data_IF_374250214618
#
_entry.id   IF_374250214618
#
_cell.length_a   1.000
_cell.length_b   1.000
_cell.length_c   1.000
_cell.angle_alpha   90.00
_cell.angle_beta   90.00
_cell.angle_gamma   90.00
#
_symmetry.space_group_name_H-M   'P 1'
#
loop_
_entity.id
_entity.type
_entity.pdbx_description
1 polymer ?
#
# COMPACT_ATOMS: atom_id res chain seq x y z
N UNK A 1 6.18 2.39 25.21
CA UNK A 1 5.08 3.51 24.65
C UNK A 1 5.28 4.92 24.47
N UNK A 2 5.59 5.76 25.85
CA UNK A 2 5.71 6.97 26.33
C UNK A 2 7.12 7.55 25.79
N UNK A 3 7.76 6.77 25.90
CA UNK A 3 9.30 7.34 25.74
C UNK A 3 9.48 7.38 23.85
N UNK A 4 8.83 6.30 23.53
CA UNK A 4 9.05 6.33 21.75
C UNK A 4 7.88 7.72 21.26
N UNK A 5 7.02 8.52 22.07
CA UNK A 5 6.46 9.35 21.60
C UNK A 5 7.00 10.83 22.10
N UNK A 6 7.89 10.72 23.11
CA UNK A 6 8.69 11.57 23.56
C UNK A 6 10.21 12.04 22.31
N UNK A 7 11.21 10.51 21.75
CA UNK A 7 11.35 10.66 20.77
C UNK A 7 10.77 11.24 19.50
N UNK A 8 10.11 11.16 19.21
CA UNK A 8 9.13 11.73 17.99
C UNK A 8 9.10 12.75 18.06
N UNK A 9 8.44 13.21 18.95
CA UNK A 9 8.24 14.82 19.37
C UNK A 9 9.56 15.37 19.45
N UNK A 10 11.12 15.04 19.87
CA UNK A 10 12.35 15.47 19.65
C UNK A 10 12.73 15.50 18.02
N UNK A 11 12.25 14.46 17.37
CA UNK A 11 12.20 14.56 16.01
C UNK A 11 11.76 15.21 15.08
N UNK A 12 10.23 15.81 15.61
CA UNK A 12 9.23 16.59 14.97
C UNK A 12 9.77 17.65 15.05
N UNK A 13 10.31 18.55 15.84
CA UNK A 13 11.01 20.05 16.50
C UNK A 13 11.92 19.69 15.55
N UNK A 14 13.21 18.55 15.51
CA UNK A 14 14.40 19.05 14.44
C UNK A 14 13.71 19.21 13.07
N UNK A 15 13.13 18.38 12.76
CA UNK A 15 12.28 18.93 11.21
C UNK A 15 12.16 20.05 11.56
N UNK A 16 10.85 20.82 11.94
CA UNK A 16 10.78 22.44 11.85
C UNK A 16 12.02 23.07 11.54
N UNK A 17 12.96 22.72 12.50
CA UNK A 17 14.15 23.64 12.15
C UNK A 17 15.11 23.04 11.10
N UNK A 18 15.04 22.01 10.40
CA UNK A 18 15.98 21.31 9.01
C UNK A 18 14.94 22.35 8.04
N UNK A 19 13.49 22.44 8.03
CA UNK A 19 12.37 23.43 7.20
C UNK A 19 13.24 24.39 7.65
N UNK A 20 13.13 25.32 8.22
CA UNK A 20 14.23 26.59 8.23
C UNK A 20 15.04 27.25 8.01
N UNK A 21 15.80 25.63 7.31
CA UNK A 21 17.07 26.36 7.11
C UNK A 21 17.67 26.49 5.66
N UNK A 22 18.14 27.89 4.65
CA UNK A 22 18.05 27.96 3.64
C UNK A 22 18.56 27.24 2.64
N UNK A 23 19.45 26.20 3.29
CA UNK A 23 19.97 25.52 2.32
C UNK A 23 19.35 24.08 2.01
N UNK A 24 18.49 23.62 2.95
CA UNK A 24 17.62 22.75 2.47
C UNK A 24 16.19 23.05 1.73
N UNK A 25 16.16 24.23 1.91
CA UNK A 25 14.84 25.10 1.10
C UNK A 25 15.62 24.92 -0.80
N UNK A 26 17.06 24.81 -0.64
CA UNK A 26 16.92 24.95 -2.05
C UNK A 26 17.32 23.44 -2.67
N UNK A 27 17.66 22.31 -1.64
CA UNK A 27 17.22 20.75 -1.95
C UNK A 27 15.99 20.11 -2.22
N UNK A 28 15.41 20.28 -3.03
CA UNK A 28 13.76 20.24 -3.32
C UNK A 28 13.49 18.88 -3.11
N UNK A 29 14.79 17.20 -3.20
CA UNK A 29 14.17 15.94 -2.37
C UNK A 29 14.42 16.04 -1.24
N UNK A 30 15.21 16.95 -1.06
CA UNK A 30 15.46 16.50 0.65
C UNK A 30 14.40 17.70 1.29
N UNK A 31 14.14 18.85 1.00
CA UNK A 31 12.74 19.63 1.43
C UNK A 31 11.30 18.54 1.02
N UNK A 32 10.80 18.15 -0.02
CA UNK A 32 10.18 17.18 0.03
C UNK A 32 10.17 16.04 0.97
N UNK A 33 11.29 15.41 1.00
CA UNK A 33 10.99 14.48 2.18
C UNK A 33 11.23 14.97 3.58
N UNK A 34 11.38 15.71 4.31
CA UNK A 34 10.98 16.60 5.40
C UNK A 34 9.63 17.07 5.45
N UNK A 35 8.82 17.37 4.56
CA UNK A 35 7.82 17.85 4.38
C UNK A 35 6.68 16.60 4.79
N UNK A 36 7.46 15.30 4.02
CA UNK A 36 6.36 14.42 4.09
C UNK A 36 6.54 13.65 5.49
N UNK A 37 7.47 13.81 6.26
CA UNK A 37 8.03 13.22 7.17
C UNK A 37 7.10 13.97 8.62
N UNK A 38 7.18 15.21 8.11
CA UNK A 38 6.61 16.64 8.88
C UNK A 38 4.88 16.26 8.97
N UNK A 39 4.10 16.34 7.78
CA UNK A 39 2.95 15.42 7.70
C UNK A 39 2.85 14.32 8.13
N UNK A 40 3.27 13.39 8.21
CA UNK A 40 2.78 12.41 8.61
C UNK A 40 3.24 11.90 10.61
N UNK A 41 3.95 12.67 10.98
CA UNK A 41 4.00 13.18 12.29
C UNK A 41 3.49 14.11 12.95
N UNK A 42 2.89 15.05 12.35
CA UNK A 42 1.40 15.93 12.92
C UNK A 42 0.97 15.37 13.80
N UNK A 43 0.16 14.63 13.03
CA UNK A 43 -1.40 14.25 14.14
C UNK A 43 -0.83 13.50 15.04
N UNK A 44 0.48 12.88 15.30
CA UNK A 44 0.33 12.28 16.24
C UNK A 44 1.28 13.26 17.13
N UNK A 45 1.74 14.26 16.78
CA UNK A 45 2.46 14.99 17.91
C UNK A 45 1.45 16.15 18.38
N UNK A 46 0.17 15.76 17.42
CA UNK A 46 -0.52 17.22 17.84
C UNK A 46 -1.49 16.26 19.22
N UNK A 47 -2.06 14.93 19.04
CA UNK A 47 -2.46 14.31 20.12
C UNK A 47 -1.63 14.07 21.05
N UNK A 48 -0.51 14.12 21.14
CA UNK A 48 0.83 13.64 22.42
C UNK A 48 0.51 14.64 23.11
N UNK A 49 0.49 16.22 22.41
CA UNK A 49 0.65 17.39 23.37
C UNK A 49 -1.22 17.42 23.63
N UNK A 50 -2.41 16.90 23.02
CA UNK A 50 -3.29 17.25 23.94
C UNK A 50 -3.17 16.00 24.99
N UNK A 51 -2.84 14.94 25.35
CA UNK A 51 -2.41 13.95 26.19
C UNK A 51 -1.45 14.89 27.36
N UNK A 52 -0.68 15.14 26.46
CA UNK A 52 0.33 16.07 28.03
C UNK A 52 -0.54 17.24 28.95
N UNK A 53 -1.11 17.96 28.45
CA UNK A 53 -2.14 19.11 28.24
C UNK A 53 -2.94 18.57 29.27
N UNK A 54 -4.01 17.38 28.51
CA UNK A 54 -4.69 16.66 29.56
C UNK A 54 -4.47 15.97 31.04
N UNK A 55 -3.14 16.11 30.96
CA UNK A 55 -2.50 15.12 32.04
C UNK A 55 -2.40 15.89 33.08
N UNK A 56 -1.25 16.95 32.73
CA UNK A 56 -1.26 18.42 33.25
C UNK A 56 -2.82 18.77 33.79
N UNK A 57 -3.24 18.97 33.50
CA UNK A 57 -4.24 19.20 34.12
C UNK A 57 -5.32 18.68 35.05
N UNK A 58 -5.30 17.31 35.12
CA UNK A 58 -5.52 16.51 35.74
C UNK A 58 -4.41 16.18 37.52
N UNK A 59 -3.29 16.21 36.78
CA UNK A 59 -2.30 16.73 38.05
C UNK A 59 -2.69 18.08 38.71
N UNK A 60 -2.71 19.01 37.76
CA UNK A 60 -3.25 20.41 38.68
C UNK A 60 -4.54 20.49 39.15
N UNK A 61 -5.54 19.77 38.70
CA UNK A 61 -6.71 19.58 39.65
C UNK A 61 -6.68 18.56 40.73
N UNK A 62 -5.79 17.68 40.67
CA UNK A 62 -5.65 17.00 42.10
C UNK A 62 -5.03 17.55 43.36
N UNK A 63 -3.90 18.87 42.68
CA UNK A 63 -3.50 19.47 44.01
C UNK A 63 -4.02 20.68 43.98
N UNK A 64 -4.76 21.01 43.56
CA UNK A 64 -5.81 22.25 43.74
C UNK A 64 -7.53 21.91 44.66
N UNK A 65 -7.67 20.63 44.71
CA UNK A 65 -8.35 19.43 45.22
C UNK A 65 -7.98 19.50 46.76
N UNK A 66 -6.96 19.32 46.81
CA UNK A 66 -5.75 19.15 48.44
C UNK A 66 -5.90 20.10 48.88
N UNK A 67 -5.95 21.66 48.38
CA UNK A 67 -5.92 22.99 49.15
C UNK A 67 -6.90 24.10 49.10
N UNK A 68 -7.88 23.54 47.98
CA UNK A 68 -9.11 24.60 47.97
C UNK A 68 -10.08 23.94 49.32
N UNK A 69 -10.78 24.99 50.12
CA UNK A 69 -11.60 24.65 51.38
C UNK A 69 -12.98 25.01 51.08
N UNK A 70 -13.32 25.87 49.72
CA UNK A 70 -14.84 25.98 48.94
C UNK A 70 -15.42 25.14 48.73
N UNK A 71 -16.45 24.48 49.35
CA UNK A 71 -17.49 23.09 48.73
C UNK A 71 -17.68 23.40 46.97
N UNK A 72 -17.97 24.60 46.47
CA UNK A 72 -18.54 24.65 45.27
C UNK A 72 -17.61 24.36 44.19
N UNK A 73 -16.19 24.94 44.57
CA UNK A 73 -15.50 24.90 44.30
C UNK A 73 -14.47 23.36 43.98
N UNK A 74 -14.67 22.89 45.09
CA UNK A 74 -14.47 21.01 45.20
C UNK A 74 -15.40 20.53 44.18
N UNK A 75 -16.44 21.08 43.88
CA UNK A 75 -17.47 19.71 43.24
C UNK A 75 -16.64 20.61 41.43
N UNK A 76 -16.56 21.52 41.68
CA UNK A 76 -16.67 21.89 39.82
C UNK A 76 -15.51 21.48 39.42
N UNK A 77 -14.08 21.40 40.60
CA UNK A 77 -12.86 20.41 40.24
C UNK A 77 -12.88 19.06 39.84
N UNK A 78 -14.00 18.57 41.10
CA UNK A 78 -14.55 16.74 40.64
C UNK A 78 -15.17 16.62 39.42
N UNK A 79 -15.90 17.75 38.66
CA UNK A 79 -16.79 17.38 37.43
C UNK A 79 -15.21 17.56 36.48
N UNK A 80 -14.48 18.22 36.43
CA UNK A 80 -13.35 18.44 35.58
C UNK A 80 -12.59 17.27 35.87
N UNK A 81 -11.99 17.03 36.51
CA UNK A 81 -11.22 15.73 36.96
C UNK A 81 -11.55 14.20 36.45
N UNK A 82 -12.92 14.45 36.67
CA UNK A 82 -14.07 13.46 35.72
C UNK A 82 -14.39 13.59 34.31
N UNK A 83 -14.15 14.36 33.75
CA UNK A 83 -14.17 14.78 32.63
C UNK A 83 -12.70 14.54 31.34
N UNK A 84 -11.93 14.97 32.43
CA UNK A 84 -10.28 14.96 32.12
C UNK A 84 -9.52 13.58 32.16
N UNK A 85 -10.18 12.61 33.08
CA UNK A 85 -9.97 10.81 33.12
C UNK A 85 -10.38 10.48 32.05
N UNK A 86 -11.88 10.87 31.65
CA UNK A 86 -12.75 10.45 30.68
C UNK A 86 -11.92 10.53 29.03
N UNK A 87 -11.50 11.63 28.77
CA UNK A 87 -10.81 12.52 28.05
C UNK A 87 -9.40 11.49 27.71
N UNK A 88 -8.40 11.55 28.76
CA UNK A 88 -7.48 10.65 28.73
C UNK A 88 -7.39 9.38 28.16
N UNK A 89 -8.47 8.39 28.27
CA UNK A 89 -8.61 7.45 28.18
C UNK A 89 -8.90 6.93 26.57
N UNK A 90 -9.49 8.10 26.01
CA UNK A 90 -9.76 8.02 24.78
C UNK A 90 -8.29 8.38 23.95
N UNK A 91 -7.86 9.33 24.28
CA UNK A 91 -6.80 10.10 23.64
C UNK A 91 -5.71 8.82 23.47
N UNK A 92 -5.72 8.06 25.25
CA UNK A 92 -4.68 7.16 25.04
C UNK A 92 -4.65 5.87 24.07
N UNK A 93 -6.16 5.91 23.64
CA UNK A 93 -6.42 5.19 22.39
C UNK A 93 -6.43 5.06 21.36
N UNK A 94 -6.50 6.45 20.75
CA UNK A 94 -6.05 7.36 19.75
C UNK A 94 -4.57 7.68 19.33
N UNK A 95 -3.88 7.38 20.58
CA UNK A 95 -2.78 7.62 20.61
C UNK A 95 -2.42 5.88 19.69
N UNK A 96 -2.55 5.10 20.37
CA UNK A 96 -2.38 3.90 19.86
C UNK A 96 -2.32 3.77 18.60
N UNK A 97 -3.47 3.79 18.50
CA UNK A 97 -3.82 4.10 16.84
C UNK A 97 -3.28 4.85 15.87
N UNK A 98 -2.65 5.90 16.30
CA UNK A 98 -1.82 6.89 15.38
C UNK A 98 -0.43 5.77 15.61
N UNK A 99 0.25 5.40 16.33
CA UNK A 99 1.21 4.89 16.26
C UNK A 99 1.72 3.82 15.71
N UNK A 100 0.50 2.91 15.06
CA UNK A 100 0.56 1.90 13.86
C UNK A 100 1.25 2.11 13.00
N UNK A 101 2.50 1.40 12.21
CA UNK A 101 3.18 2.02 11.43
C UNK A 101 2.29 2.04 9.92
N UNK A 102 1.91 3.09 9.55
CA UNK A 102 1.87 3.70 8.20
C UNK A 102 1.92 2.69 7.02
N UNK A 103 1.49 1.64 6.71
CA UNK A 103 1.90 1.32 5.11
C UNK A 103 2.03 2.02 4.12
N UNK A 104 3.58 1.69 3.51
CA UNK A 104 3.97 2.97 2.69
C UNK A 104 3.17 3.00 1.04
N UNK A 105 2.62 1.63 1.20
CA UNK A 105 1.74 1.49 0.00
C UNK A 105 0.43 2.51 0.27
N UNK A 106 0.17 2.49 1.14
CA UNK A 106 -1.50 2.79 1.41
C UNK A 106 -1.96 4.51 0.71
N UNK A 107 -0.85 5.29 0.39
CA UNK A 107 -1.18 6.30 -0.22
C UNK A 107 -1.22 5.97 -2.30
N UNK A 108 -0.79 4.72 -2.53
CA UNK A 108 -0.57 4.34 -3.87
C UNK A 108 -1.85 4.14 -5.02
N UNK A 109 -2.30 4.16 -6.16
CA UNK A 109 -2.82 3.89 -6.44
C UNK A 109 -3.09 2.35 -7.03
N UNK A 110 -4.01 1.97 -7.42
CA UNK A 110 -4.27 0.31 -6.93
C UNK A 110 -4.82 -0.01 -8.96
N UNK A 111 -3.74 -1.23 -9.02
CA UNK A 111 -4.30 -2.10 -10.07
C UNK A 111 -5.24 -3.30 -9.85
N UNK A 112 -6.50 -3.08 -9.83
CA UNK A 112 -7.49 -4.33 -9.85
C UNK A 112 -7.44 -5.42 -10.81
N UNK A 113 -7.58 -6.45 -10.59
CA UNK A 113 -7.61 -7.52 -11.69
C UNK A 113 -8.84 -8.45 -11.14
N UNK A 114 -9.84 -8.61 -12.00
CA UNK A 114 -10.63 -9.52 -11.58
C UNK A 114 -11.10 -10.64 -12.71
N UNK A 115 -10.80 -11.54 -12.18
CA UNK A 115 -10.90 -12.88 -12.97
C UNK A 115 -12.13 -14.25 -12.58
N UNK A 116 -12.89 -14.25 -13.56
CA UNK A 116 -13.98 -15.28 -13.59
C UNK A 116 -13.23 -16.59 -13.07
N UNK A 117 -13.61 -17.17 -11.75
CA UNK A 117 -13.43 -18.74 -11.18
C UNK A 117 -14.21 -19.70 -11.94
N UNK A 118 -14.24 -20.41 -10.43
CA UNK A 118 -15.43 -21.84 -10.85
C UNK A 118 -16.97 -21.27 -11.31
N UNK A 119 -17.58 -21.77 -12.39
CA UNK A 119 -18.83 -21.22 -12.74
C UNK A 119 -19.25 -20.71 -13.93
N UNK A 120 -18.18 -20.79 -14.49
CA UNK A 120 -18.37 -20.74 -16.44
C UNK A 120 -18.80 -19.07 -16.51
N UNK A 121 -19.93 -18.98 -17.52
CA UNK A 121 -20.23 -18.01 -18.12
C UNK A 121 -20.97 -16.96 -16.26
N UNK A 122 -21.68 -17.64 -15.10
CA UNK A 122 -22.34 -17.08 -14.41
C UNK A 122 -20.92 -16.48 -13.98
N UNK A 123 -19.99 -16.91 -13.90
CA UNK A 123 -18.80 -16.08 -12.78
C UNK A 123 -18.24 -15.10 -13.81
N UNK A 124 -18.75 -15.44 -14.97
CA UNK A 124 -17.66 -13.96 -15.90
C UNK A 124 -19.09 -12.92 -15.83
N UNK A 125 -20.42 -13.36 -15.70
CA UNK A 125 -20.91 -12.02 -15.56
C UNK A 125 -21.29 -11.74 -14.11
N UNK A 126 -20.93 -12.09 -13.30
CA UNK A 126 -20.35 -11.44 -11.68
C UNK A 126 -19.64 -10.88 -11.61
N UNK A 127 -17.77 -11.54 -12.57
CA UNK A 127 -17.12 -10.56 -12.47
C UNK A 127 -17.27 -8.95 -12.70
N UNK A 128 -18.21 -8.82 -14.17
CA UNK A 128 -18.81 -8.03 -14.96
C UNK A 128 -19.56 -6.71 -13.50
N UNK A 129 -20.46 -7.51 -12.64
CA UNK A 129 -20.91 -6.55 -11.58
C UNK A 129 -20.20 -6.43 -10.57
N UNK A 130 -19.27 -7.36 -10.30
CA UNK A 130 -17.91 -6.64 -9.06
C UNK A 130 -17.50 -5.25 -9.78
N UNK A 131 -17.21 -5.69 -11.26
CA UNK A 131 -16.50 -4.40 -11.96
C UNK A 131 -17.35 -2.89 -11.76
N UNK A 132 -18.88 -3.30 -11.45
CA UNK A 132 -19.88 -2.08 -11.72
C UNK A 132 -19.79 -1.62 -10.01
N UNK A 133 -19.48 -2.56 -9.49
CA UNK A 133 -19.91 -2.08 -7.92
C UNK A 133 -18.69 -1.66 -7.51
N UNK A 134 -17.22 -1.38 -7.88
CA UNK A 134 -16.32 -1.16 -7.65
C UNK A 134 -16.11 0.24 -8.17
N UNK A 135 -16.60 0.51 -9.68
CA UNK A 135 -16.87 1.56 -10.40
C UNK A 135 -17.53 3.14 -10.09
N UNK A 136 -18.89 2.25 -9.04
CA UNK A 136 -19.79 3.30 -7.87
C UNK A 136 -19.38 3.41 -6.67
N UNK A 137 -18.27 2.78 -6.44
CA UNK A 137 -17.70 3.02 -5.11
C UNK A 137 -16.42 4.25 -5.26
N UNK A 138 -15.60 3.70 -6.51
CA UNK A 138 -14.89 4.82 -7.22
C UNK A 138 -15.15 6.11 -7.36
N UNK A 139 -16.46 6.07 -7.87
CA UNK A 139 -17.48 7.04 -8.24
C UNK A 139 -17.82 8.22 -7.05
N UNK A 140 -18.09 7.01 -5.81
CA UNK A 140 -18.57 8.21 -4.56
C UNK A 140 -17.09 8.51 -3.47
N UNK A 141 -16.36 8.31 -4.19
CA UNK A 141 -14.84 8.39 -3.56
C UNK A 141 -13.87 9.85 -4.31
N UNK A 142 -14.93 9.84 -5.60
CA UNK A 142 -14.04 10.75 -6.48
C UNK A 142 -12.57 10.58 -7.22
N UNK A 143 -12.69 8.82 -6.83
CA UNK A 143 -11.91 8.20 -7.60
C UNK A 143 -11.96 8.24 -9.37
N UNK A 144 -10.53 8.15 -9.83
CA UNK A 144 -10.87 7.93 -11.34
C UNK A 144 -10.46 6.54 -11.65
N UNK A 145 -11.40 5.96 -12.51
CA UNK A 145 -10.70 4.40 -13.18
C UNK A 145 -10.57 4.47 -14.34
N UNK A 146 -9.48 3.98 -14.74
CA UNK A 146 -8.71 4.08 -15.95
C UNK A 146 -9.08 2.22 -16.62
N UNK A 147 -9.62 1.60 -17.59
CA UNK A 147 -9.62 0.26 -18.14
C UNK A 147 -8.18 0.28 -18.68
N UNK A 148 -7.50 -0.76 -18.41
CA UNK A 148 -6.46 -1.50 -18.75
C UNK A 148 -6.28 -2.61 -20.03
N UNK A 149 -7.07 -3.46 -19.48
CA UNK A 149 -7.36 -4.66 -20.45
C UNK A 149 -9.03 -4.95 -20.24
N UNK A 150 -9.33 -6.06 -20.62
CA UNK A 150 -10.81 -6.54 -20.78
C UNK A 150 -11.00 -8.04 -21.62
N UNK A 151 -11.16 -9.09 -20.91
CA UNK A 151 -11.66 -10.17 -21.99
C UNK A 151 -13.06 -10.36 -21.39
N UNK A 152 -13.87 -10.10 -22.59
CA UNK A 152 -15.45 -10.60 -22.46
C UNK A 152 -15.68 -11.87 -22.90
N UNK A 153 -16.98 -12.66 -22.74
CA UNK A 153 -17.08 -13.59 -23.13
C UNK A 153 -18.10 -14.30 -24.01
N UNK A 154 -18.56 -12.64 -24.78
CA UNK A 154 -19.71 -12.64 -25.78
C UNK A 154 -21.19 -12.54 -25.19
N UNK A 155 -21.68 -12.95 -23.92
CA UNK A 155 -22.87 -12.47 -23.24
C UNK A 155 -23.05 -11.40 -22.61
N UNK A 156 -21.97 -10.40 -22.34
CA UNK A 156 -21.78 -8.92 -21.25
C UNK A 156 -20.95 -9.48 -20.03
N UNK A 157 -20.35 -10.86 -19.80
CA UNK A 157 -19.53 -10.77 -18.87
C UNK A 157 -17.78 -10.79 -19.32
N UNK A 158 -17.20 -11.00 -18.19
CA UNK A 158 -15.88 -10.63 -17.91
C UNK A 158 -15.13 -11.97 -17.61
N UNK A 159 -14.36 -12.93 -18.42
CA UNK A 159 -13.20 -13.81 -18.45
C UNK A 159 -12.37 -13.27 -16.89
N UNK A 160 -12.15 -11.82 -18.12
CA UNK A 160 -10.69 -10.86 -16.70
C UNK A 160 -11.13 -9.76 -17.26
N UNK A 161 -10.83 -8.56 -16.52
CA UNK A 161 -10.73 -7.80 -16.61
C UNK A 161 -9.63 -6.76 -15.16
N UNK A 162 -8.81 -6.01 -16.06
CA UNK A 162 -8.22 -5.31 -15.13
C UNK A 162 -8.11 -4.25 -15.83
N UNK A 163 -7.96 -3.06 -14.51
CA UNK A 163 -8.14 -1.56 -14.32
C UNK A 163 -7.36 -0.75 -13.04
N UNK A 164 -7.17 0.60 -13.72
CA UNK A 164 -6.03 0.62 -12.74
C UNK A 164 -7.60 1.64 -11.83
N UNK A 165 -7.21 2.12 -10.72
CA UNK A 165 -8.09 3.26 -9.76
C UNK A 165 -7.02 4.06 -9.33
N UNK A 166 -7.08 5.32 -9.73
CA UNK A 166 -6.31 6.39 -8.89
C UNK A 166 -6.68 7.63 -7.84
N UNK A 167 -6.51 8.04 -7.06
CA UNK A 167 -6.86 9.05 -6.36
C UNK A 167 -6.38 8.78 -4.59
N UNK A 168 -6.73 9.53 -3.67
CA UNK A 168 -6.43 9.59 -2.75
C UNK A 168 -6.58 8.05 -1.60
N UNK A 169 -5.72 7.63 -1.09
CA UNK A 169 -5.54 6.85 -0.25
C UNK A 169 -6.37 5.32 -1.01
N UNK A 170 -6.20 5.26 -2.04
CA UNK A 170 -6.65 4.42 -2.78
C UNK A 170 -6.59 2.57 -2.40
N UNK A 171 -5.39 2.34 -2.31
CA UNK A 171 -4.49 0.99 -1.34
C UNK A 171 -5.34 0.95 -0.20
N UNK A 172 -4.90 1.75 0.96
CA UNK A 172 -5.58 1.58 2.32
C UNK A 172 -6.78 1.19 2.15
N UNK A 173 -8.19 1.54 1.73
CA UNK A 173 -9.46 0.99 1.18
C UNK A 173 -9.23 -0.23 0.31
N UNK A 174 -8.93 -0.47 -0.14
CA UNK A 174 -8.90 -1.37 -1.38
C UNK A 174 -8.02 -2.58 -1.41
N UNK A 175 -7.29 -2.56 -0.86
CA UNK A 175 -6.32 -3.69 -0.30
C UNK A 175 -7.52 -4.77 0.29
N UNK A 176 -8.50 -4.60 0.92
CA UNK A 176 -9.22 -5.67 1.59
C UNK A 176 -9.90 -6.54 1.00
N UNK A 177 -10.47 -5.81 -0.48
CA UNK A 177 -11.31 -6.00 -1.61
C UNK A 177 -10.15 -7.87 -1.89
N UNK A 178 -9.22 -8.12 -2.11
CA UNK A 178 -8.51 -9.10 -2.00
C UNK A 178 -8.92 -10.53 -2.07
N UNK A 179 -9.03 -11.27 -2.83
CA UNK A 179 -9.38 -12.68 -2.40
C UNK A 179 -10.26 -13.51 -3.57
N UNK A 180 -11.23 -14.57 -2.90
CA UNK A 180 -12.01 -14.97 -3.40
C UNK A 180 -13.51 -14.81 -3.05
N UNK A 181 -14.37 -14.07 -3.97
CA UNK A 181 -15.64 -13.50 -4.27
C UNK A 181 -16.89 -15.28 -4.59
N UNK A 182 -17.71 -15.40 -3.87
CA UNK A 182 -18.52 -16.32 -3.92
C UNK A 182 -19.94 -15.84 -4.21
N UNK A 183 -20.11 -16.21 -5.16
CA UNK A 183 -22.12 -16.10 -5.52
C UNK A 183 -22.54 -17.49 -5.69
N UNK A 184 -23.63 -16.79 -4.74
CA UNK A 184 -24.98 -17.81 -4.66
C UNK A 184 -26.34 -17.25 -5.68
N UNK A 185 -27.02 -17.64 -6.94
CA UNK A 185 -27.82 -17.01 -7.23
C UNK A 185 -28.02 -18.06 -8.20
N UNK A 186 -29.62 -18.39 -8.71
CA UNK A 186 -29.66 -18.89 -10.03
C UNK A 186 -29.24 -18.11 -11.22
N UNK A 187 -28.34 -18.54 -12.14
CA UNK A 187 -27.58 -18.26 -13.13
C UNK A 187 -29.18 -17.48 -13.93
N UNK A 188 -29.05 -16.41 -14.71
CA UNK A 188 -28.94 -15.71 -15.89
C UNK A 188 -29.16 -16.99 -17.00
N UNK A 189 -28.49 -17.92 -16.92
CA UNK A 189 -28.00 -18.53 -18.45
C UNK A 189 -28.72 -20.53 -17.85
N UNK A 190 -29.51 -20.26 -16.38
CA UNK A 190 -29.94 -21.51 -16.01
C UNK A 190 -31.37 -21.64 -16.40
N UNK A 191 -32.26 -22.46 -17.15
CA UNK A 191 -33.52 -22.71 -17.17
C UNK A 191 -34.32 -24.07 -16.12
N UNK A 192 -33.23 -24.06 -14.97
CA UNK A 192 -34.24 -25.35 -14.58
C UNK A 192 -34.19 -24.86 -12.83
N UNK A 193 -33.85 -23.08 -12.42
CA UNK A 193 -34.50 -22.53 -11.28
C UNK A 193 -33.54 -23.02 -10.28
N UNK A 194 -32.49 -23.63 -10.62
CA UNK A 194 -31.23 -24.07 -9.45
C UNK A 194 -30.37 -22.75 -8.80
N UNK A 195 -30.30 -22.95 -7.65
CA UNK A 195 -29.18 -22.57 -7.24
C UNK A 195 -27.82 -22.46 -7.20
N UNK A 196 -26.82 -22.11 -7.97
CA UNK A 196 -25.80 -22.04 -8.41
C UNK A 196 -24.61 -21.46 -7.40
N UNK A 197 -23.51 -21.83 -6.85
CA UNK A 197 -22.77 -21.51 -6.73
C UNK A 197 -21.63 -21.37 -7.61
N UNK A 198 -20.96 -19.95 -7.44
CA UNK A 198 -19.87 -19.35 -8.66
C UNK A 198 -18.94 -18.71 -7.85
N UNK A 199 -17.43 -18.67 -8.60
CA UNK A 199 -16.03 -17.80 -7.84
C UNK A 199 -16.07 -16.85 -8.85
N UNK A 200 -15.48 -15.84 -8.09
CA UNK A 200 -14.42 -14.76 -8.70
C UNK A 200 -13.71 -14.48 -8.00
N UNK A 201 -12.69 -14.41 -8.92
CA UNK A 201 -11.17 -13.99 -7.60
C UNK A 201 -10.84 -12.33 -8.03
N UNK A 202 -10.51 -11.90 -6.98
CA UNK A 202 -10.06 -10.07 -7.05
C UNK A 202 -8.58 -9.86 -6.51
N UNK A 203 -7.53 -9.48 -7.04
CA UNK A 203 -6.41 -9.19 -7.03
C UNK A 203 -6.57 -7.75 -6.88
N UNK A 204 -5.64 -7.24 -5.72
CA UNK A 204 -5.64 -5.83 -5.76
C UNK A 204 -3.80 -5.44 -5.56
N UNK A 205 -2.74 -5.14 -6.55
CA UNK A 205 -1.98 -4.66 -6.71
C UNK A 205 -1.68 -3.22 -6.59
N UNK A 206 -0.70 -2.76 -5.73
CA UNK A 206 0.13 -1.89 -5.79
C UNK A 206 0.20 -0.84 -7.34
N UNK A 207 0.19 0.52 -7.62
CA UNK A 207 0.67 0.70 -8.51
C UNK A 207 2.18 0.75 -8.39
N UNK A 208 3.05 -0.18 -9.31
CA UNK A 208 4.47 0.02 -9.54
C UNK A 208 4.88 1.41 -9.92
N UNK A 209 6.02 1.49 -8.90
CA UNK A 209 6.81 3.02 -9.23
C UNK A 209 7.81 2.80 -10.40
N UNK A 210 8.25 3.89 -11.31
CA UNK A 210 9.38 3.17 -12.34
C UNK A 210 10.39 2.94 -11.92
N UNK A 211 11.50 1.55 -12.40
CA UNK A 211 12.26 1.72 -11.85
C UNK A 211 13.76 2.15 -12.06
N UNK A 212 14.27 2.54 -11.19
CA UNK A 212 15.21 3.76 -12.07
C UNK A 212 16.54 3.03 -11.07
N UNK A 213 17.69 2.83 -11.85
CA UNK A 213 19.01 1.94 -11.77
C UNK A 213 20.03 3.14 -11.54
N UNK A 214 20.32 3.79 -10.44
CA UNK A 214 21.79 4.46 -10.54
C UNK A 214 22.78 3.15 -10.08
N UNK A 215 23.72 3.43 -10.81
CA UNK A 215 25.27 2.59 -10.87
C UNK A 215 26.38 3.13 -9.71
N UNK A 216 26.38 2.66 -8.87
CA UNK A 216 27.53 3.20 -8.04
C UNK A 216 29.05 2.65 -8.25
N UNK A 217 29.42 3.54 -8.60
CA UNK A 217 31.13 3.17 -9.34
C UNK A 217 32.13 2.94 -8.35
N UNK A 218 31.84 2.57 -7.14
CA UNK A 218 32.78 1.80 -6.05
C UNK A 218 32.73 0.56 -6.38
N UNK A 219 31.33 0.00 -6.60
CA UNK A 219 30.46 -1.28 -7.36
C UNK A 219 31.27 -1.77 -8.34
N UNK A 220 31.71 -1.02 -9.29
CA UNK A 220 32.19 -1.40 -9.97
C UNK A 220 33.57 -1.40 -11.08
N UNK A 221 34.00 -2.74 -11.03
CA UNK A 221 35.70 -2.91 -11.53
C UNK A 221 35.69 -2.77 -12.46
N UNK A 222 36.65 -1.56 -13.19
CA UNK A 222 37.00 -1.57 -14.52
C UNK A 222 38.26 -1.86 -14.87
N UNK A 223 38.41 -3.06 -15.96
CA UNK A 223 39.66 -3.55 -16.47
C UNK A 223 40.15 -3.10 -17.85
N UNK A 224 40.73 -2.53 -17.96
CA UNK A 224 41.02 -2.07 -19.54
C UNK A 224 42.64 -2.79 -19.84
N UNK A 225 41.94 -3.40 -21.23
CA UNK A 225 42.51 -4.49 -22.14
C UNK A 225 42.81 -3.94 -23.61
N UNK A 226 44.30 -5.03 -24.33
CA UNK A 226 43.69 -5.14 -26.13
C UNK A 226 42.88 -5.76 -26.56
N UNK A 227 42.30 -5.24 -27.36
CA UNK A 227 40.97 -5.56 -28.23
C UNK A 227 41.91 -6.78 -28.81
N UNK A 228 40.66 -8.00 -28.87
CA UNK A 228 41.27 -9.39 -29.45
C UNK A 228 40.45 -9.56 -30.72
N UNK A 229 40.78 -9.46 -31.90
CA UNK A 229 40.69 -9.99 -33.33
C UNK A 229 41.43 -9.75 -34.74
N UNK A 230 41.21 -9.85 -35.44
CA UNK A 230 42.04 -9.77 -36.82
C UNK A 230 42.03 -8.57 -36.80
N UNK A 231 43.21 -7.70 -36.73
CA UNK A 231 43.57 -6.07 -36.82
C UNK A 231 44.88 -5.77 -36.98
N UNK A 232 44.87 -4.86 -37.64
CA UNK A 232 46.52 -3.89 -38.33
C UNK A 232 46.98 -3.56 -36.14
N UNK A 233 48.01 -2.25 -36.61
CA UNK A 233 48.58 -2.09 -35.52
C UNK A 233 47.98 -1.48 -34.42
N UNK A 234 46.74 -0.72 -34.72
CA UNK A 234 45.86 -0.42 -33.71
C UNK A 234 45.60 -1.29 -32.83
N UNK A 235 44.82 -2.51 -33.07
CA UNK A 235 44.37 -3.50 -32.46
C UNK A 235 45.50 -4.22 -31.56
N UNK A 236 46.78 -4.08 -31.97
CA UNK A 236 47.45 -4.80 -31.21
C UNK A 236 48.36 -4.22 -30.14
N UNK A 237 48.20 -2.75 -30.57
CA UNK A 237 49.10 -1.77 -29.69
C UNK A 237 48.62 -1.06 -28.52
N UNK A 238 47.19 -0.29 -28.67
CA UNK A 238 46.17 0.07 -28.33
C UNK A 238 45.40 -0.52 -26.94
N UNK A 239 45.32 -0.29 -25.67
CA UNK A 239 44.30 -0.89 -25.10
C UNK A 239 43.32 -0.03 -25.12
N UNK A 240 42.51 -0.23 -26.20
CA UNK A 240 40.95 -0.23 -26.49
C UNK A 240 39.56 -0.86 -25.74
N UNK A 241 39.58 -2.03 -25.28
CA UNK A 241 39.22 -3.04 -24.80
C UNK A 241 38.71 -2.60 -23.61
N UNK A 242 37.16 -2.52 -22.83
CA UNK A 242 36.68 -2.25 -21.71
C UNK A 242 36.33 -3.58 -21.40
N UNK A 243 36.57 -3.77 -20.01
CA UNK A 243 36.16 -5.15 -19.09
C UNK A 243 34.90 -4.52 -17.96
N UNK A 244 33.78 -4.46 -17.95
CA UNK A 244 33.02 -3.69 -16.50
C UNK A 244 33.03 -5.25 -15.75
N UNK A 245 32.89 -5.28 -14.12
CA UNK A 245 32.20 -6.52 -13.19
C UNK A 245 31.69 -5.72 -12.41
N UNK A 246 30.55 -5.48 -12.87
CA UNK A 246 29.90 -5.37 -11.19
C UNK A 246 29.52 -6.19 -10.16
N UNK A 247 30.88 -6.04 -8.89
CA UNK A 247 30.52 -6.61 -7.88
C UNK A 247 29.76 -7.14 -7.32
N UNK A 248 28.41 -6.75 -6.64
CA UNK A 248 27.42 -7.25 -6.34
C UNK A 248 26.45 -8.10 -6.93
N UNK A 249 26.46 -8.22 -8.25
CA UNK A 249 26.01 -9.09 -9.43
C UNK A 249 26.47 -10.17 -9.65
N UNK A 250 27.87 -10.05 -9.67
CA UNK A 250 29.08 -10.70 -10.68
C UNK A 250 29.03 -10.51 -12.66
N UNK A 251 27.89 -9.49 -12.71
CA UNK A 251 27.74 -9.12 -14.29
C UNK A 251 29.20 -8.90 -14.65
N UNK A 252 29.44 -9.40 -15.83
CA UNK A 252 30.44 -9.07 -16.66
C UNK A 252 30.50 -8.48 -18.10
N UNK A 253 30.60 -7.38 -18.05
CA UNK A 253 30.52 -6.85 -19.64
C UNK A 253 31.53 -6.30 -20.55
N UNK A 254 32.14 -6.59 -21.21
CA UNK A 254 33.35 -6.73 -22.58
C UNK A 254 32.88 -5.99 -23.65
N UNK A 255 33.72 -4.44 -23.49
CA UNK A 255 32.96 -4.07 -25.19
C UNK A 255 34.36 -3.50 -25.53
N UNK A 256 35.04 -4.06 -26.69
CA UNK A 256 35.64 -3.74 -27.82
C UNK A 256 35.64 -3.18 -29.09
N UNK A 257 34.00 -2.37 -29.70
CA UNK A 257 33.47 -2.59 -30.73
C UNK A 257 34.39 -0.84 -30.95
N UNK A 258 34.47 -0.10 -30.37
CA UNK A 258 35.21 1.05 -31.37
C UNK A 258 36.44 1.27 -31.02
N UNK A 259 36.94 2.12 -31.54
CA UNK A 259 38.69 2.52 -31.59
C UNK A 259 39.03 3.01 -30.48
N UNK A 260 38.15 4.36 -29.39
CA UNK A 260 38.57 4.77 -28.84
C UNK A 260 37.97 4.12 -27.21
N UNK A 261 39.14 3.73 -26.25
CA UNK A 261 38.57 3.28 -24.81
C UNK A 261 37.34 3.71 -23.96
N UNK A 262 37.33 5.37 -24.11
CA UNK A 262 36.54 6.37 -23.90
C UNK A 262 34.95 5.55 -24.31
N UNK A 263 34.65 5.63 -25.48
CA UNK A 263 33.63 4.77 -26.34
C UNK A 263 33.27 3.65 -25.67
N UNK A 264 34.13 2.99 -26.10
CA UNK A 264 33.66 1.40 -25.14
C UNK A 264 33.64 1.62 -23.12
N UNK A 265 34.11 2.52 -22.98
CA UNK A 265 33.54 2.61 -21.75
C UNK A 265 32.31 2.98 -21.03
N UNK A 266 31.85 3.92 -22.35
CA UNK A 266 30.71 4.82 -21.79
C UNK A 266 29.22 3.66 -22.91
N UNK A 267 29.83 2.92 -23.54
CA UNK A 267 28.74 1.75 -24.10
C UNK A 267 28.70 0.37 -23.24
N UNK A 268 30.17 0.05 -22.51
CA UNK A 268 29.97 -0.84 -21.26
C UNK A 268 29.20 -0.62 -20.26
N UNK A 269 29.23 0.75 -19.59
CA UNK A 269 28.40 0.93 -18.90
C UNK A 269 26.76 1.82 -19.39
N UNK A 270 26.44 1.67 -20.37
CA UNK A 270 24.90 1.71 -21.03
C UNK A 270 24.39 0.36 -20.68
N UNK A 271 25.44 -0.87 -21.40
CA UNK A 271 25.03 -2.31 -21.20
C UNK A 271 24.99 -2.64 -20.03
N UNK A 272 25.64 -2.23 -18.85
CA UNK A 272 25.61 -2.26 -17.78
C UNK A 272 24.20 -2.02 -17.43
N UNK A 273 23.80 -0.92 -17.36
CA UNK A 273 22.60 -0.38 -17.17
C UNK A 273 21.37 -0.79 -17.61
N UNK A 274 21.59 -1.06 -18.84
CA UNK A 274 20.35 -2.15 -19.48
C UNK A 274 20.10 -3.02 -18.67
N UNK A 275 21.40 -4.05 -18.53
CA UNK A 275 21.03 -5.67 -17.38
C UNK A 275 20.63 -5.51 -16.35
N UNK A 276 21.13 -4.56 -15.35
CA UNK A 276 20.69 -4.13 -14.19
C UNK A 276 19.23 -3.86 -13.82
N UNK A 277 19.11 -2.86 -14.83
CA UNK A 277 17.27 -3.01 -15.13
C UNK A 277 16.79 -4.21 -15.41
N UNK A 278 16.83 -4.70 -16.27
CA UNK A 278 16.44 -6.12 -16.63
C UNK A 278 16.48 -6.87 -15.23
N UNK A 279 17.47 -6.90 -14.50
CA UNK A 279 17.24 -7.76 -13.73
C UNK A 279 16.35 -7.50 -12.10
N UNK A 280 16.41 -5.45 -12.04
CA UNK A 280 15.11 -5.41 -11.19
C UNK A 280 13.85 -5.49 -11.86
N UNK A 281 13.89 -5.44 -12.68
CA UNK A 281 12.64 -5.75 -13.75
C UNK A 281 11.34 -7.13 -12.84
N UNK A 282 12.95 -8.09 -13.62
CA UNK A 282 12.41 -8.95 -13.07
C UNK A 282 11.93 -9.53 -11.82
N UNK A 283 13.02 -9.05 -11.23
CA UNK A 283 12.73 -9.50 -9.45
C UNK A 283 11.31 -9.02 -8.87
N UNK A 284 10.83 -7.66 -9.48
CA UNK A 284 9.77 -6.79 -9.30
C UNK A 284 8.34 -7.90 -9.37
N UNK A 285 8.87 -7.84 -10.84
CA UNK A 285 7.24 -8.85 -11.50
C UNK A 285 7.31 -10.33 -10.78
N UNK A 286 8.17 -10.63 -10.38
CA UNK A 286 8.36 -12.23 -9.36
C UNK A 286 8.01 -11.82 -7.85
N UNK A 287 8.40 -10.98 -7.62
CA UNK A 287 7.58 -10.35 -6.04
C UNK A 287 6.16 -9.61 -6.32
N UNK A 288 5.79 -9.39 -7.45
CA UNK A 288 3.91 -8.85 -8.01
C UNK A 288 3.07 -10.25 -8.18
N UNK A 289 3.99 -11.16 -9.09
CA UNK A 289 3.38 -12.81 -9.00
C UNK A 289 3.34 -13.42 -7.77
N UNK A 290 4.14 -13.37 -6.92
CA UNK A 290 4.21 -13.81 -5.44
C UNK A 290 2.94 -13.47 -4.79
N UNK A 291 2.82 -12.05 -4.52
CA UNK A 291 1.76 -10.85 -4.38
C UNK A 291 0.38 -11.36 -4.73
N UNK A 292 -0.04 -11.50 -5.86
CA UNK A 292 -1.54 -11.84 -6.44
C UNK A 292 -1.20 -13.25 -6.49
N UNK A 293 -0.35 -14.31 -6.39
CA UNK A 293 -0.64 -15.74 -5.95
C UNK A 293 -1.13 -15.75 -4.42
N UNK A 294 -0.51 -14.97 -3.34
CA UNK A 294 -0.82 -14.93 -2.33
C UNK A 294 -2.20 -14.46 -1.57
N UNK A 295 -2.81 -13.61 -2.65
CA UNK A 295 -3.99 -12.97 -2.44
C UNK A 295 -4.88 -13.94 -2.82
N UNK A 296 -4.85 -14.59 -4.19
CA UNK A 296 -5.86 -14.99 -5.22
C UNK A 296 -6.05 -16.79 -4.83
N UNK A 297 -5.14 -17.21 -4.25
CA UNK A 297 -4.62 -18.85 -3.98
C UNK A 297 -4.95 -19.36 -4.87
N UNK A 298 -6.30 -20.76 -4.87
CA UNK A 298 -6.39 -21.13 -6.25
C UNK A 298 -7.48 -20.62 -6.62
N UNK A 299 -8.48 -19.99 -6.19
CA UNK A 299 -9.84 -19.60 -6.47
C UNK A 299 -10.86 -20.27 -6.33
N UNK A 300 -10.27 -21.62 -5.65
CA UNK A 300 -11.28 -22.61 -5.37
C UNK A 300 -12.74 -21.91 -4.08
N UNK A 301 -14.13 -22.26 -4.15
CA UNK A 301 -15.03 -21.88 -3.56
C UNK A 301 -14.80 -21.97 -1.91
N UNK A 302 -13.79 -22.80 -1.52
CA UNK A 302 -14.06 -22.69 0.24
C UNK A 302 -12.76 -22.01 0.13
N UNK A 303 -12.03 -21.45 -0.25
CA UNK A 303 -11.13 -20.27 -0.08
C UNK A 303 -11.72 -18.62 -0.01
N UNK A 304 -13.21 -18.84 -0.23
CA UNK A 304 -13.92 -17.34 0.05
C UNK A 304 -13.96 -16.71 1.32
N UNK A 305 -13.21 -15.22 0.83
CA UNK A 305 -13.28 -14.55 1.72
C UNK A 305 -14.93 -13.78 2.01
N UNK A 306 -15.87 -13.49 1.07
CA UNK A 306 -17.18 -13.12 1.24
C UNK A 306 -18.16 -13.58 0.30
N UNK A 307 -19.09 -13.85 0.88
CA UNK A 307 -20.16 -14.63 0.12
C UNK A 307 -21.42 -13.82 -0.58
N UNK A 308 -21.78 -13.43 -1.41
CA UNK A 308 -22.92 -13.04 -2.52
C UNK A 308 -24.45 -13.48 -2.12
N UNK A 309 -25.31 -14.36 -1.50
CA UNK A 309 -26.18 -14.90 -1.49
C UNK A 309 -27.38 -14.08 -1.62
N UNK A 310 -27.90 -13.78 -3.10
CA UNK A 310 -28.68 -13.18 -3.98
C UNK A 310 -30.47 -13.38 -3.60
N UNK A 311 -30.48 -15.02 -3.15
CA UNK A 311 -31.80 -15.46 -3.14
C UNK A 311 -32.27 -14.67 -1.36
N UNK A 312 -31.79 -14.56 -0.68
CA UNK A 312 -31.17 -14.34 0.87
C UNK A 312 -31.43 -12.58 0.75
N UNK A 313 -30.80 -11.92 -0.16
CA UNK A 313 -30.32 -10.46 -0.13
C UNK A 313 -29.50 -10.58 0.92
N UNK A 314 -28.44 -11.37 1.06
CA UNK A 314 -27.30 -11.49 2.15
C UNK A 314 -25.66 -11.42 1.46
N UNK A 315 -25.62 -10.12 2.44
CA UNK A 315 -23.88 -10.49 1.61
C UNK A 315 -23.39 -11.04 3.58
N UNK A 316 -21.74 -11.56 2.93
CA UNK A 316 -21.35 -12.23 4.19
C UNK A 316 -19.68 -11.56 4.50
N UNK A 317 -19.07 -11.23 5.06
CA UNK A 317 -17.49 -11.03 4.91
C UNK A 317 -17.03 -12.30 6.04
N UNK A 318 -15.87 -13.12 5.51
CA UNK A 318 -15.62 -14.38 6.24
C UNK A 318 -14.68 -14.38 7.48
N UNK A 319 -13.75 -13.24 6.91
CA UNK A 319 -12.68 -12.85 8.10
C UNK A 319 -12.69 -12.20 9.12
N UNK A 320 -14.00 -11.17 9.09
CA UNK A 320 -14.45 -11.00 10.35
C UNK A 320 -15.76 -11.28 11.09
N UNK A 321 -16.64 -12.06 10.19
CA UNK A 321 -17.70 -12.91 10.56
C UNK A 321 -19.01 -11.68 10.39
N UNK A 322 -18.54 -10.27 9.66
CA UNK A 322 -19.84 -9.68 9.58
C UNK A 322 -20.80 -10.34 8.56
N UNK A 323 -22.41 -10.07 8.74
CA UNK A 323 -23.41 -10.04 7.80
C UNK A 323 -24.49 -9.28 7.68
N UNK A 324 -24.82 -8.63 6.38
CA UNK A 324 -25.51 -7.60 6.27
C UNK A 324 -26.51 -8.14 5.18
N UNK A 325 -27.82 -7.35 5.53
CA UNK A 325 -29.02 -8.01 4.37
C UNK A 325 -28.94 -6.62 3.27
N UNK A 326 -28.40 -6.38 2.85
CA UNK A 326 -28.84 -5.05 2.00
C UNK A 326 -28.02 -5.32 1.09
N UNK A 327 -27.76 -6.82 0.31
CA UNK A 327 -27.22 -7.02 -1.00
C UNK A 327 -26.91 -5.88 -2.28
N UNK A 328 -28.10 -5.56 -2.59
CA UNK A 328 -29.16 -4.23 -3.52
C UNK A 328 -27.78 -3.34 -3.44
N UNK A 329 -27.92 -2.95 -1.95
CA UNK A 329 -27.14 -1.93 -1.69
C UNK A 329 -25.05 -1.44 -1.86
N UNK A 330 -25.17 -2.62 -1.37
CA UNK A 330 -23.78 -3.29 -1.80
C UNK A 330 -23.19 -3.23 -3.13
N UNK A 331 -23.80 -3.99 -3.58
CA UNK A 331 -23.68 -3.81 -5.03
C UNK A 331 -23.96 -2.85 -6.04
N UNK A 332 -24.30 -1.93 -5.54
CA UNK A 332 -24.53 -0.48 -6.05
C UNK A 332 -23.00 0.55 -5.46
N UNK A 333 -22.21 -0.31 -5.03
CA UNK A 333 -21.15 0.72 -4.16
C UNK A 333 -21.30 1.40 -3.11
N UNK A 334 -21.94 0.59 -1.98
CA UNK A 334 -22.29 1.23 -0.74
C UNK A 334 -21.38 0.19 0.41
N UNK A 335 -20.02 -0.04 0.02
CA UNK A 335 -18.72 -0.72 0.56
C UNK A 335 -18.08 -0.10 1.87
N UNK A 336 -18.87 1.57 2.39
CA UNK A 336 -18.38 1.98 3.51
C UNK A 336 -17.92 1.38 4.75
N UNK A 337 -19.17 0.80 5.26
CA UNK A 337 -19.08 0.19 6.54
C UNK A 337 -18.13 -1.24 6.48
N UNK A 338 -18.46 -1.72 5.59
CA UNK A 338 -17.58 -3.13 5.01
C UNK A 338 -15.94 -2.59 5.51
N UNK A 339 -15.85 -1.70 4.56
CA UNK A 339 -14.05 -1.48 4.58
C UNK A 339 -13.85 -0.91 5.99
N UNK A 340 -14.39 0.11 6.08
CA UNK A 340 -13.89 0.86 7.87
C UNK A 340 -13.94 -0.49 9.06
N UNK A 341 -15.16 -1.64 8.73
CA UNK A 341 -15.28 -2.66 9.67
C UNK A 341 -13.74 -3.47 9.63
N UNK A 342 -13.43 -3.61 8.56
CA UNK A 342 -12.20 -4.43 8.06
C UNK A 342 -10.80 -3.54 8.76
N UNK A 343 -10.88 -2.14 7.75
CA UNK A 343 -10.00 -1.19 8.86
C UNK A 343 -9.58 -1.50 10.03
N UNK A 344 -11.00 -1.63 11.08
CA UNK A 344 -11.07 -1.50 12.27
C UNK A 344 -10.24 -2.52 13.08
N UNK A 345 -10.57 -4.20 12.37
CA UNK A 345 -10.32 -5.36 12.73
C UNK A 345 -8.50 -5.62 12.51
N UNK A 346 -8.08 -5.39 11.11
CA UNK A 346 -6.54 -5.16 10.76
C UNK A 346 -6.08 -4.07 11.82
N UNK A 347 -6.66 -2.99 12.17
CA UNK A 347 -5.80 -2.17 13.27
C UNK A 347 -5.64 -2.90 14.93
N UNK A 348 -6.99 -3.54 15.17
CA UNK A 348 -6.83 -4.04 16.43
C UNK A 348 -6.25 -5.36 16.51
N UNK A 349 -5.64 -6.09 15.49
CA UNK A 349 -4.79 -7.44 15.36
C UNK A 349 -3.23 -6.70 15.17
N UNK A 350 -3.08 -5.61 14.66
CA UNK A 350 -2.22 -4.58 14.54
C UNK A 350 -1.56 -4.30 16.29
N UNK A 351 -2.43 -3.57 16.66
CA UNK A 351 -2.00 -3.35 17.95
C UNK A 351 -1.91 -4.43 18.92
N UNK A 352 -2.63 -5.58 19.05
CA UNK A 352 -2.61 -6.86 19.76
C UNK A 352 -0.92 -7.08 19.71
N UNK A 353 -0.41 -6.97 18.30
CA UNK A 353 0.68 -7.33 17.98
C UNK A 353 1.86 -6.71 18.36
N UNK A 354 1.78 -5.35 18.91
CA UNK A 354 2.55 -4.10 19.87
C UNK A 354 2.56 -4.71 20.77
N UNK A 355 1.12 -5.15 21.16
CA UNK A 355 1.10 -5.39 23.02
C UNK A 355 1.98 -6.46 23.47
N UNK A 356 2.75 -7.66 22.47
CA UNK A 356 2.85 -8.87 22.97
C UNK A 356 4.49 -8.68 22.52
N UNK A 357 4.62 -7.65 21.87
CA UNK A 357 6.54 -7.26 21.74
C UNK A 357 7.16 -6.32 23.02
#
# INVERSE_FOLDING_TARGET
>A
MFDRLDDILIRYQQIMEELNDPDVVNDQKHFRKLMKEQSDLQPLVEKYTEYKNTKQTIEDSLEMLEVEDDEEMKEMLKEELSEAKSNIAKIEQELKVLLIPKDPMDEKNVIVEIRAGAGGDEAALFAAELFRMYSKYAESKRWKIEMMDVSENGIGGFKECVFMVSGDHVYSRMKFESGVHRVQRVPETESGGRIHTSTVTVAIMPEAEEVDVEIDMNDVRIDVMRASGNGGQCVNTTDSAVRLTHNPTGIVIYSQTEKSQLQNKEKAFRLLRSKLLEIEIEKKHAEEAALRKNQVGTGDRSEKIRTYNFPQGRWTEHRIKLTLYRLGDIMNGDLDEIIDSLIAADQAAKLANMEDE
#
